data_IF_393164555672
#
_entry.id   IF_393164555672
#
_cell.length_a   1.000
_cell.length_b   1.000
_cell.length_c   1.000
_cell.angle_alpha   90.00
_cell.angle_beta   90.00
_cell.angle_gamma   90.00
#
_symmetry.space_group_name_H-M   'P 1'
#
loop_
_entity.id
_entity.type
_entity.pdbx_description
1 polymer ?
#
# COMPACT_ATOMS: atom_id res chain seq x y z
N UNK A 1 -2.17 70.21 41.78
CA UNK A 1 -1.94 68.81 41.56
C UNK A 1 -1.25 68.03 42.51
N UNK A 2 -1.69 67.45 43.50
CA UNK A 2 -1.88 66.97 44.47
C UNK A 2 -0.56 64.96 44.43
N UNK A 3 0.32 64.76 44.97
CA UNK A 3 1.16 63.57 44.52
C UNK A 3 0.47 62.54 44.16
N UNK A 4 -0.70 62.05 44.58
CA UNK A 4 -1.63 61.14 44.74
C UNK A 4 -2.70 61.03 43.40
N UNK A 5 -2.67 62.13 42.80
CA UNK A 5 -3.28 62.38 41.46
C UNK A 5 -2.51 62.06 40.38
N UNK A 6 -1.36 62.06 40.63
CA UNK A 6 0.01 61.89 39.22
C UNK A 6 0.04 60.53 39.66
N UNK A 7 0.14 59.92 40.58
CA UNK A 7 0.29 58.10 41.06
C UNK A 7 -1.02 57.44 40.76
N UNK A 8 -2.73 57.89 40.50
CA UNK A 8 -3.50 57.76 40.07
C UNK A 8 -3.15 57.89 37.92
N UNK A 9 -3.08 58.85 38.06
CA UNK A 9 -2.75 59.10 36.19
C UNK A 9 -1.79 58.21 35.72
N UNK A 10 -0.69 57.91 36.80
CA UNK A 10 0.34 56.90 36.24
C UNK A 10 0.10 55.86 35.67
N UNK A 11 -0.86 55.06 37.02
CA UNK A 11 -1.73 53.85 37.08
C UNK A 11 -2.64 53.80 35.84
N UNK A 12 -3.56 54.46 35.87
CA UNK A 12 -4.49 54.26 34.52
C UNK A 12 -3.80 54.13 32.75
N UNK A 13 -2.68 55.45 32.77
CA UNK A 13 -1.81 55.23 31.74
C UNK A 13 -1.40 53.76 31.81
N UNK A 14 -0.33 53.31 32.71
CA UNK A 14 0.10 52.28 32.50
C UNK A 14 -1.30 50.64 32.48
N UNK A 15 -2.28 50.51 32.71
CA UNK A 15 -3.70 49.67 32.99
C UNK A 15 -3.76 49.87 30.93
N UNK A 16 -4.31 51.13 30.43
CA UNK A 16 -4.30 51.76 29.09
C UNK A 16 -3.48 50.74 27.98
N UNK A 17 -2.36 50.94 28.63
CA UNK A 17 -1.00 49.71 27.81
C UNK A 17 -1.65 48.45 28.00
N UNK A 18 -1.69 47.80 28.98
CA UNK A 18 -1.85 46.72 29.04
C UNK A 18 -2.40 45.81 28.32
N UNK A 19 -3.94 46.99 28.54
CA UNK A 19 -5.60 46.87 28.26
C UNK A 19 -5.22 46.70 26.34
N UNK A 20 -4.46 47.63 25.76
CA UNK A 20 -4.31 46.96 24.59
C UNK A 20 -3.31 45.60 24.05
N UNK A 21 -2.28 45.87 24.97
CA UNK A 21 -1.20 44.77 24.49
C UNK A 21 -1.83 43.13 24.37
N UNK A 22 -2.90 43.16 25.42
CA UNK A 22 -3.49 41.93 25.97
C UNK A 22 -3.84 40.98 25.06
N UNK A 23 -4.96 41.47 24.05
CA UNK A 23 -5.15 41.21 22.66
C UNK A 23 -3.94 40.76 21.89
N UNK A 24 -3.30 41.66 21.88
CA UNK A 24 -1.63 41.45 20.78
C UNK A 24 -1.32 40.19 21.24
N UNK A 25 -1.48 39.77 22.52
CA UNK A 25 -0.57 38.35 23.15
C UNK A 25 -1.35 37.46 22.93
N UNK A 26 -2.68 37.71 22.93
CA UNK A 26 -3.41 36.22 22.55
C UNK A 26 -3.48 36.07 21.11
N UNK A 27 -3.60 36.99 20.46
CA UNK A 27 -3.43 36.79 18.68
C UNK A 27 -1.66 36.26 18.40
N UNK A 28 -0.73 37.08 18.86
CA UNK A 28 0.43 36.27 18.78
C UNK A 28 0.82 34.39 19.05
N UNK A 29 -0.04 34.19 20.24
CA UNK A 29 -0.03 32.66 20.87
C UNK A 29 -0.92 32.18 19.63
N UNK A 30 -2.15 32.40 19.31
CA UNK A 30 -3.07 31.66 17.96
C UNK A 30 -1.93 31.77 16.99
N UNK A 31 -1.10 33.03 16.56
CA UNK A 31 -0.27 32.55 15.35
C UNK A 31 0.58 31.09 15.12
N UNK A 32 1.10 31.15 16.48
CA UNK A 32 2.41 30.83 17.31
C UNK A 32 1.40 29.05 17.13
N UNK A 33 0.02 28.71 17.76
CA UNK A 33 -0.26 27.42 17.22
C UNK A 33 -0.73 27.36 15.79
N UNK A 34 -1.07 28.07 15.04
CA UNK A 34 -1.55 28.16 14.12
C UNK A 34 0.01 27.55 13.22
N UNK A 35 0.88 28.66 13.81
CA UNK A 35 2.15 28.06 12.54
C UNK A 35 2.75 26.68 13.04
N UNK A 36 2.18 25.99 14.37
CA UNK A 36 2.76 24.51 14.62
C UNK A 36 1.90 23.60 13.57
N UNK A 37 0.86 24.07 13.73
CA UNK A 37 -0.14 23.09 13.21
C UNK A 37 0.01 23.13 11.75
N UNK A 38 0.31 24.00 10.85
CA UNK A 38 0.98 24.00 9.42
C UNK A 38 2.15 23.10 9.10
N UNK A 39 3.17 23.42 10.06
CA UNK A 39 4.30 22.54 10.16
C UNK A 39 3.81 21.63 10.44
N UNK A 40 2.97 20.74 10.93
CA UNK A 40 2.68 19.22 11.46
C UNK A 40 2.16 18.63 10.47
N UNK A 41 1.08 19.90 9.77
CA UNK A 41 0.22 19.20 8.50
C UNK A 41 1.22 18.81 7.37
N UNK A 42 2.57 19.85 7.08
CA UNK A 42 3.41 19.76 6.22
C UNK A 42 4.16 17.91 6.57
N UNK A 43 4.82 17.95 7.52
CA UNK A 43 5.30 17.00 7.74
C UNK A 43 4.56 15.87 7.21
N UNK A 44 3.32 15.77 7.69
CA UNK A 44 2.45 14.20 7.17
C UNK A 44 2.11 14.58 6.10
N UNK A 45 1.92 15.90 5.04
CA UNK A 45 1.94 15.58 3.54
C UNK A 45 2.70 15.03 2.98
N UNK A 46 4.47 15.70 3.35
CA UNK A 46 5.72 14.81 3.15
C UNK A 46 5.58 13.28 2.91
N UNK A 47 5.45 13.17 4.02
CA UNK A 47 4.77 10.97 4.88
C UNK A 47 3.85 11.04 3.61
N UNK A 48 2.69 11.42 3.20
CA UNK A 48 2.02 10.99 2.34
C UNK A 48 2.76 11.04 0.83
N UNK A 49 2.93 11.96 0.55
CA UNK A 49 3.69 12.13 -0.73
C UNK A 49 4.52 10.83 -0.85
N UNK A 50 5.78 10.65 0.07
CA UNK A 50 6.50 9.70 0.16
C UNK A 50 6.01 8.17 -0.13
N UNK A 51 5.11 7.85 0.72
CA UNK A 51 4.02 6.56 0.66
C UNK A 51 3.66 6.58 -0.78
N UNK A 52 3.07 7.89 -1.43
CA UNK A 52 2.54 7.52 -2.81
C UNK A 52 3.67 6.69 -3.78
N UNK A 53 4.55 8.25 -3.83
CA UNK A 53 5.84 7.36 -4.45
C UNK A 53 6.28 6.42 -4.56
N UNK A 54 6.41 5.38 -3.46
CA UNK A 54 6.79 4.14 -2.68
C UNK A 54 5.91 3.07 -3.74
N UNK A 55 4.24 3.88 -3.21
CA UNK A 55 3.26 2.73 -3.90
C UNK A 55 3.50 2.53 -5.10
N UNK A 56 3.46 3.81 -5.84
CA UNK A 56 3.43 4.39 -7.39
C UNK A 56 4.64 3.12 -7.96
N UNK A 57 5.69 3.14 -7.25
CA UNK A 57 7.36 2.51 -7.51
C UNK A 57 6.69 0.95 -7.70
N UNK A 58 5.85 0.71 -6.22
CA UNK A 58 5.87 -0.88 -6.17
C UNK A 58 4.46 -1.17 -7.34
N UNK A 59 3.29 -0.53 -7.71
CA UNK A 59 2.84 -0.85 -9.09
C UNK A 59 3.63 -0.53 -10.12
N UNK A 60 3.89 0.05 -10.63
CA UNK A 60 5.20 0.03 -12.11
C UNK A 60 5.64 -1.76 -11.62
N UNK A 61 6.56 -1.73 -10.70
CA UNK A 61 7.08 -3.63 -10.81
C UNK A 61 6.18 -4.15 -10.89
N UNK A 62 4.99 -4.30 -10.15
CA UNK A 62 4.14 -5.39 -10.64
C UNK A 62 3.51 -5.20 -12.03
N UNK A 63 3.70 -3.88 -12.46
CA UNK A 63 2.79 -4.33 -13.63
C UNK A 63 3.58 -4.79 -15.29
N UNK A 64 4.75 -4.17 -14.79
CA UNK A 64 6.28 -4.56 -15.69
C UNK A 64 6.21 -6.46 -15.09
N UNK A 65 6.07 -6.81 -14.07
CA UNK A 65 5.92 -7.91 -14.10
C UNK A 65 4.73 -8.96 -14.32
N UNK A 66 3.74 -8.54 -14.07
CA UNK A 66 2.95 -8.74 -15.13
C UNK A 66 2.65 -8.86 -16.27
N UNK A 67 3.33 -7.78 -17.01
CA UNK A 67 3.58 -7.79 -18.79
C UNK A 67 4.38 -8.88 -19.01
N UNK A 68 5.11 -8.64 -18.35
CA UNK A 68 6.42 -9.82 -18.57
C UNK A 68 5.82 -11.38 -18.99
N UNK A 69 4.80 -11.94 -17.70
CA UNK A 69 4.09 -12.84 -18.16
C UNK A 69 2.95 -13.23 -18.87
N UNK A 70 2.99 -14.48 -19.70
CA UNK A 70 1.45 -14.76 -20.63
C UNK A 70 0.92 -15.98 -19.47
N UNK A 71 0.27 -16.00 -18.87
CA UNK A 71 -0.35 -17.09 -18.24
C UNK A 71 -1.01 -17.75 -19.44
N UNK A 72 -0.74 -19.10 -19.84
CA UNK A 72 -1.25 -19.88 -20.70
C UNK A 72 -2.65 -20.54 -20.20
N UNK A 73 -2.56 -21.31 -18.97
CA UNK A 73 -3.10 -22.25 -18.37
C UNK A 73 -2.80 -22.14 -16.76
N UNK A 74 -3.54 -22.89 -16.12
CA UNK A 74 -3.91 -22.80 -14.65
C UNK A 74 -4.77 -24.84 -14.73
N UNK A 75 -4.22 -25.46 -14.45
CA UNK A 75 -4.97 -26.80 -14.31
C UNK A 75 -4.15 -28.18 -13.35
N UNK A 76 -5.11 -28.96 -12.80
CA UNK A 76 -4.96 -30.08 -11.92
C UNK A 76 -3.89 -30.31 -12.62
N UNK A 77 -2.87 -30.56 -11.83
CA UNK A 77 -1.43 -31.67 -12.15
C UNK A 77 -1.88 -33.15 -12.92
N UNK A 78 -1.09 -33.56 -13.84
CA UNK A 78 -1.55 -34.22 -14.54
C UNK A 78 -1.74 -36.26 -13.44
N UNK A 79 -3.21 -36.52 -13.68
CA UNK A 79 -3.45 -37.48 -13.07
C UNK A 79 -4.24 -37.33 -11.93
N UNK A 80 -4.68 -36.51 -11.51
CA UNK A 80 -5.18 -35.41 -10.59
C UNK A 80 -6.69 -35.29 -10.47
N UNK A 81 -7.74 -35.56 -9.80
CA UNK A 81 -9.07 -35.38 -10.48
C UNK A 81 -9.93 -35.23 -8.96
N UNK A 82 -9.75 -33.69 -8.33
CA UNK A 82 -10.36 -33.56 -7.39
C UNK A 82 -10.41 -31.99 -6.69
N UNK A 83 -10.91 -31.56 -5.40
CA UNK A 83 -10.58 -30.11 -5.03
C UNK A 83 -9.15 -30.26 -4.58
N UNK A 84 -8.65 -31.84 -3.81
CA UNK A 84 -7.12 -31.47 -3.58
C UNK A 84 -6.17 -32.11 -4.77
N UNK A 85 -6.56 -31.93 -5.91
CA UNK A 85 -5.30 -31.92 -6.92
C UNK A 85 -4.67 -30.41 -7.12
N UNK A 86 -3.10 -30.83 -6.65
CA UNK A 86 -1.77 -29.79 -7.21
C UNK A 86 -2.25 -29.03 -8.02
N UNK A 87 -2.49 -27.74 -8.49
CA UNK A 87 -2.60 -27.02 -9.85
C UNK A 87 -1.07 -26.47 -10.43
N UNK A 88 -0.97 -26.46 -11.35
CA UNK A 88 0.15 -25.96 -12.15
C UNK A 88 -0.52 -25.13 -13.00
N UNK A 89 0.25 -23.99 -13.13
CA UNK A 89 0.80 -22.55 -13.95
C UNK A 89 1.35 -22.93 -15.06
N UNK A 90 1.15 -23.21 -15.99
CA UNK A 90 1.99 -23.04 -17.42
C UNK A 90 1.73 -21.51 -17.66
N UNK A 91 2.87 -20.88 -17.98
CA UNK A 91 3.27 -19.43 -18.55
C UNK A 91 4.62 -18.97 -19.39
N UNK A 92 4.30 -18.33 -20.21
CA UNK A 92 5.52 -18.11 -20.81
C UNK A 92 5.82 -16.63 -20.49
N UNK A 93 7.12 -16.67 -21.06
CA UNK A 93 7.13 -15.12 -20.89
C UNK A 93 8.39 -14.88 -22.13
N UNK A 94 9.13 -13.32 -22.24
CA UNK A 94 9.77 -13.20 -23.19
C UNK A 94 11.18 -13.23 -22.59
N UNK A 95 12.20 -13.87 -22.94
CA UNK A 95 13.59 -13.92 -22.65
C UNK A 95 14.29 -13.46 -23.78
N UNK A 96 15.19 -12.35 -23.63
CA UNK A 96 16.34 -11.88 -24.31
C UNK A 96 17.55 -12.90 -24.35
N UNK A 97 17.66 -13.47 -25.69
CA UNK A 97 18.62 -14.77 -25.02
C UNK A 97 19.88 -14.04 -26.91
N UNK A 98 20.77 -14.44 -26.75
CA UNK A 98 22.09 -14.42 -27.72
C UNK A 98 21.24 -14.19 -29.14
N UNK A 99 20.23 -14.38 -29.25
CA UNK A 99 19.48 -14.38 -30.54
C UNK A 99 18.11 -14.18 -30.69
N UNK A 100 18.10 -12.36 -29.77
CA UNK A 100 16.80 -11.77 -29.85
C UNK A 100 15.72 -12.56 -28.96
N UNK A 101 14.52 -11.63 -28.53
CA UNK A 101 13.83 -11.84 -28.15
C UNK A 101 13.04 -13.55 -28.01
N UNK A 102 13.04 -14.62 -27.68
CA UNK A 102 12.14 -15.95 -27.54
C UNK A 102 11.68 -16.00 -26.84
N UNK A 103 9.93 -16.39 -26.88
CA UNK A 103 8.70 -16.95 -26.12
C UNK A 103 9.85 -18.31 -25.37
N UNK A 104 9.49 -18.12 -23.88
CA UNK A 104 10.11 -19.70 -23.04
C UNK A 104 8.70 -19.98 -22.19
N UNK A 105 8.62 -20.98 -22.42
CA UNK A 105 6.70 -21.23 -21.82
C UNK A 105 8.14 -22.12 -20.83
N UNK A 106 7.28 -21.95 -19.16
CA UNK A 106 7.46 -22.68 -18.40
C UNK A 106 6.67 -23.52 -17.70
N UNK A 107 6.27 -24.44 -16.27
CA UNK A 107 5.60 -24.73 -15.61
C UNK A 107 5.80 -24.63 -14.34
N UNK A 108 5.20 -23.74 -13.35
CA UNK A 108 5.28 -23.78 -12.03
C UNK A 108 4.43 -24.75 -10.93
N UNK A 109 4.06 -25.24 -9.86
CA UNK A 109 3.69 -25.29 -9.35
C UNK A 109 2.79 -23.89 -8.75
N UNK A 110 1.56 -24.25 -8.40
CA UNK A 110 1.50 -23.02 -6.88
C UNK A 110 2.17 -22.81 -5.90
N UNK A 111 2.29 -23.59 -5.60
CA UNK A 111 3.37 -23.59 -4.09
C UNK A 111 4.72 -22.99 -4.16
N UNK A 112 5.58 -23.24 -5.45
CA UNK A 112 6.36 -22.82 -5.81
C UNK A 112 7.05 -21.59 -7.20
N UNK A 113 5.79 -21.22 -6.90
CA UNK A 113 5.75 -19.88 -8.26
C UNK A 113 6.94 -18.40 -7.61
N UNK A 114 7.45 -18.33 -8.91
CA UNK A 114 8.04 -16.72 -8.44
C UNK A 114 6.77 -15.72 -7.90
N UNK A 115 7.11 -14.73 -7.70
CA UNK A 115 6.49 -13.84 -7.10
C UNK A 115 5.78 -12.89 -7.98
N UNK A 116 6.36 -12.61 -8.92
CA UNK A 116 6.11 -11.69 -10.00
C UNK A 116 5.24 -12.83 -11.16
N UNK A 117 5.11 -13.92 -10.99
CA UNK A 117 4.42 -14.93 -11.86
C UNK A 117 2.99 -14.89 -10.86
N UNK A 118 3.04 -15.05 -9.76
CA UNK A 118 1.88 -15.20 -8.93
C UNK A 118 0.79 -13.48 -9.05
N UNK A 119 1.74 -12.81 -8.57
CA UNK A 119 0.96 -10.93 -9.40
C UNK A 119 0.30 -11.42 -10.26
N UNK A 120 0.89 -11.79 -11.85
CA UNK A 120 0.53 -12.21 -13.39
C UNK A 120 -1.17 -12.87 -13.00
N UNK A 121 -0.65 -14.48 -12.09
CA UNK A 121 -2.24 -14.80 -11.87
C UNK A 121 -3.25 -14.20 -11.08
N UNK A 122 -2.88 -13.30 -9.81
CA UNK A 122 -3.86 -12.45 -9.30
C UNK A 122 -4.57 -11.71 -10.46
N UNK A 123 -3.52 -10.95 -11.01
CA UNK A 123 -4.45 -9.98 -12.30
C UNK A 123 -5.25 -10.57 -13.07
N UNK A 124 -5.03 -11.87 -13.48
CA UNK A 124 -6.31 -12.68 -14.08
C UNK A 124 -6.96 -13.64 -13.72
N UNK A 125 -7.61 -12.76 -12.67
CA UNK A 125 -9.03 -13.89 -11.92
C UNK A 125 -9.57 -14.94 -12.42
N UNK A 126 -10.28 -14.62 -13.89
CA UNK A 126 -11.04 -15.28 -14.69
C UNK A 126 -10.15 -16.98 -14.89
N UNK A 127 -9.28 -16.91 -15.06
CA UNK A 127 -8.31 -17.85 -15.44
C UNK A 127 -8.20 -18.65 -13.82
N UNK A 128 -8.46 -18.36 -12.91
CA UNK A 128 -8.60 -18.94 -11.58
C UNK A 128 -9.71 -19.65 -11.45
N UNK A 129 -9.07 -21.41 -11.38
CA UNK A 129 -10.19 -22.43 -11.45
C UNK A 129 -11.40 -22.04 -10.59
N UNK A 130 -12.34 -22.45 -10.71
CA UNK A 130 -13.42 -21.95 -10.42
C UNK A 130 -13.85 -23.03 -8.71
N UNK A 131 -13.19 -23.83 -8.71
CA UNK A 131 -12.92 -24.79 -7.44
C UNK A 131 -11.89 -23.88 -6.79
N UNK A 132 -10.94 -23.61 -6.63
CA UNK A 132 -9.78 -22.49 -6.45
C UNK A 132 -10.80 -21.74 -5.66
N UNK A 133 -11.58 -21.04 -6.72
CA UNK A 133 -12.76 -19.71 -6.27
C UNK A 133 -13.93 -20.10 -5.09
N UNK A 134 -13.90 -21.27 -5.13
CA UNK A 134 -14.91 -21.72 -4.46
C UNK A 134 -14.81 -21.58 -2.72
N UNK A 135 -13.01 -21.57 -2.27
CA UNK A 135 -12.68 -21.74 -1.18
C UNK A 135 -12.70 -20.23 -0.42
N UNK A 136 -13.17 -19.01 -1.22
CA UNK A 136 -13.21 -17.88 -0.41
C UNK A 136 -14.20 -16.99 -1.55
N UNK A 137 -14.76 -15.90 -1.31
CA UNK A 137 -15.20 -15.15 -1.90
C UNK A 137 -14.40 -14.00 -2.22
N UNK A 138 -13.20 -13.91 -1.94
CA UNK A 138 -11.93 -13.30 -2.47
C UNK A 138 -10.77 -14.00 -3.38
N UNK A 139 -10.97 -14.09 -4.77
CA UNK A 139 -10.42 -14.86 -5.77
C UNK A 139 -8.70 -14.89 -5.00
N UNK A 140 -8.22 -14.10 -4.55
CA UNK A 140 -6.65 -13.12 -4.28
C UNK A 140 -6.42 -14.65 -2.82
N UNK A 141 -7.49 -14.59 -1.90
CA UNK A 141 -7.24 -15.02 -0.48
C UNK A 141 -7.39 -16.41 -1.16
N UNK A 142 -8.48 -16.87 -2.11
CA UNK A 142 -8.40 -18.30 -2.18
C UNK A 142 -7.66 -18.65 -2.90
N UNK A 143 -6.42 -18.29 -3.60
CA UNK A 143 -5.70 -18.87 -4.50
C UNK A 143 -4.55 -19.30 -3.64
N UNK A 144 -4.48 -17.88 -2.22
CA UNK A 144 -3.50 -17.79 -0.88
C UNK A 144 -3.35 -19.16 -0.43
N UNK A 145 -5.09 -19.13 0.12
CA UNK A 145 -5.05 -20.68 0.93
C UNK A 145 -5.04 -21.82 0.58
N UNK A 146 -5.28 -21.55 -0.62
CA UNK A 146 -4.92 -23.10 -2.10
C UNK A 146 -3.75 -23.71 -2.04
N UNK A 147 -2.77 -22.56 -2.05
CA UNK A 147 -1.50 -23.05 -2.10
C UNK A 147 -0.75 -23.09 -1.19
N UNK A 148 -1.46 -22.40 0.14
CA UNK A 148 -0.86 -22.72 1.62
C UNK A 148 -0.67 -24.04 1.59
N UNK A 149 -2.02 -24.33 1.75
CA UNK A 149 -3.01 -25.53 2.23
C UNK A 149 -2.15 -26.98 1.26
N UNK A 150 -2.06 -26.51 -0.26
CA UNK A 150 -1.05 -27.59 -1.19
C UNK A 150 0.68 -27.78 -0.53
N UNK A 151 1.31 -26.49 0.18
CA UNK A 151 2.81 -26.56 0.26
C UNK A 151 3.04 -27.28 1.85
N UNK A 152 1.42 -27.58 2.93
CA UNK A 152 1.72 -28.38 3.83
C UNK A 152 1.30 -29.45 3.70
N UNK A 153 0.84 -30.36 2.32
CA UNK A 153 0.47 -31.49 1.89
C UNK A 153 -1.10 -31.37 2.88
N UNK A 154 -1.80 -32.32 2.23
CA UNK A 154 -3.15 -32.68 2.82
C UNK A 154 -2.45 -33.32 3.93
N UNK A 155 -2.48 -33.61 4.84
CA UNK A 155 -2.25 -34.50 6.07
C UNK A 155 -3.30 -33.51 6.55
N UNK A 156 -4.02 -35.05 7.24
CA UNK A 156 -5.40 -34.35 8.66
C UNK A 156 -6.33 -33.62 7.73
N UNK A 157 -7.61 -34.64 7.12
CA UNK A 157 -8.49 -34.53 8.15
C UNK A 157 -9.44 -35.57 7.43
#
# INVERSE_FOLDING_TARGET
MNTIDIIKADIAAAQAIIDKAQPLAVKLAEMQAAAAAVAGASRTLDQLRARLADAETAERIRAAAVAGWTIENIQPEAGYSGPAGRHTVTASRIVHGLYGPQPTTQRYTLSNMPVDLMAAVLADAERIPACIRALDADPEQALRKHAQHVGRGYMAS
#
